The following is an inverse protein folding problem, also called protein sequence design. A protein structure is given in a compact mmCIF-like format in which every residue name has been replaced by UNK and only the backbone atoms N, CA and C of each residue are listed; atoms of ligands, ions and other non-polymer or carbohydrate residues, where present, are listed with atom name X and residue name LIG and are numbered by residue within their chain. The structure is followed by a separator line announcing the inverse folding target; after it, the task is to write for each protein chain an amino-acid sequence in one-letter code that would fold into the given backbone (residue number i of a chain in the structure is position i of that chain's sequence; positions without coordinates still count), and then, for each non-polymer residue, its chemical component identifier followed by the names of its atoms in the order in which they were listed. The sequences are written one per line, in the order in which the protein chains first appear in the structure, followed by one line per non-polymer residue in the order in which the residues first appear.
data_IF_156249412017
#
_entry.id   IF_156249412017
#
_cell.length_a   1.000
_cell.length_b   1.000
_cell.length_c   1.000
_cell.angle_alpha   90.00
_cell.angle_beta   90.00
_cell.angle_gamma   90.00
#
_symmetry.space_group_name_H-M   'P 1'
#
loop_
_entity.id
_entity.type
_entity.pdbx_description
1 polymer ?
#
# COMPACT_ATOMS: atom_id res chain seq x y z
N UNK A 1 8.38 12.52 3.14
CA UNK A 1 8.45 11.24 2.13
C UNK A 1 8.71 9.84 3.01
N UNK A 2 7.94 8.81 3.25
CA UNK A 2 8.16 7.61 3.96
C UNK A 2 7.75 6.30 3.13
N UNK A 3 8.80 4.91 3.47
CA UNK A 3 8.63 4.03 2.91
C UNK A 3 8.75 2.99 4.45
N UNK A 4 8.75 1.87 3.58
CA UNK A 4 8.55 0.54 4.64
C UNK A 4 9.38 0.79 5.96
N UNK A 5 9.97 1.17 6.08
CA UNK A 5 11.08 1.29 7.13
C UNK A 5 10.33 2.17 8.37
N UNK A 6 9.16 3.15 8.23
CA UNK A 6 8.67 3.51 9.28
C UNK A 6 7.79 2.70 10.03
N UNK A 7 7.14 1.51 9.30
CA UNK A 7 6.46 0.41 9.75
C UNK A 7 7.03 -0.97 10.21
N UNK A 8 8.48 -0.68 9.99
CA UNK A 8 8.96 -2.03 11.29
C UNK A 8 8.73 -1.94 12.47
N UNK A 9 8.46 -0.63 13.29
CA UNK A 9 8.23 -0.71 14.42
C UNK A 9 7.13 -1.36 15.23
N UNK A 10 6.08 -1.20 14.10
CA UNK A 10 4.49 -1.54 14.39
C UNK A 10 4.47 -2.84 13.82
N UNK A 11 5.62 -4.04 13.83
CA UNK A 11 5.52 -5.18 13.60
C UNK A 11 5.44 -5.71 12.16
N UNK A 12 5.66 -5.34 11.18
CA UNK A 12 5.13 -5.25 9.52
C UNK A 12 6.55 -5.22 8.93
N UNK A 13 7.07 -6.61 8.45
CA UNK A 13 7.86 -6.81 8.08
C UNK A 13 8.61 -5.46 7.06
N UNK A 14 9.69 -5.21 6.48
CA UNK A 14 9.76 -4.51 5.20
C UNK A 14 10.07 -5.73 4.15
N UNK A 15 9.89 -5.37 3.34
CA UNK A 15 9.75 -6.18 2.03
C UNK A 15 11.11 -6.96 1.73
N UNK A 16 12.16 -6.14 2.10
CA UNK A 16 13.41 -6.70 1.51
C UNK A 16 14.44 -7.05 2.67
N UNK A 17 14.01 -6.85 3.95
CA UNK A 17 15.44 -7.28 4.77
C UNK A 17 15.42 -8.86 4.70
N UNK A 18 16.77 -9.42 4.87
CA UNK A 18 16.91 -10.77 4.60
C UNK A 18 16.80 -11.25 6.11
N UNK A 19 15.64 -12.76 5.54
CA UNK A 19 15.78 -13.48 6.72
C UNK A 19 14.12 -12.97 7.93
N UNK A 20 14.33 -11.61 7.80
CA UNK A 20 12.61 -11.24 8.72
C UNK A 20 11.80 -10.86 6.96
N UNK A 21 12.07 -10.39 6.22
CA UNK A 21 11.63 -9.42 5.19
C UNK A 21 10.49 -10.26 4.41
N UNK A 22 9.58 -9.63 4.62
CA UNK A 22 8.23 -10.62 3.04
C UNK A 22 8.61 -11.51 2.08
N UNK A 23 9.91 -11.11 1.28
CA UNK A 23 10.46 -11.50 0.58
C UNK A 23 10.54 -13.07 0.43
N UNK A 24 11.19 -12.79 1.54
CA UNK A 24 12.14 -13.99 2.16
C UNK A 24 10.68 -15.05 2.76
N UNK A 25 9.51 -14.70 3.13
CA UNK A 25 8.92 -15.61 3.10
C UNK A 25 7.73 -15.92 1.93
N UNK A 26 7.47 -15.66 0.93
CA UNK A 26 7.28 -15.63 -0.44
C UNK A 26 7.76 -17.06 -0.77
N UNK A 27 8.80 -17.26 -0.81
CA UNK A 27 9.47 -18.45 -1.49
C UNK A 27 8.93 -19.85 -1.27
N UNK A 28 8.23 -19.80 -0.34
CA UNK A 28 7.10 -21.09 0.01
C UNK A 28 6.07 -20.68 -1.45
N UNK A 29 5.57 -19.99 -2.17
CA UNK A 29 4.72 -20.03 -3.24
C UNK A 29 5.53 -20.21 -4.38
N UNK A 30 5.34 -20.44 -5.45
CA UNK A 30 5.81 -21.13 -6.60
C UNK A 30 6.14 -19.78 -7.83
N UNK A 31 6.63 -18.46 -6.99
CA UNK A 31 7.28 -17.52 -7.87
C UNK A 31 8.30 -17.11 -7.86
N UNK A 32 8.70 -16.83 -9.25
CA UNK A 32 9.72 -16.52 -10.17
C UNK A 32 11.05 -15.53 -9.33
N UNK A 33 10.44 -14.59 -8.86
CA UNK A 33 11.27 -14.03 -7.90
C UNK A 33 9.83 -13.10 -7.23
N UNK A 34 11.07 -12.35 -6.35
CA UNK A 34 10.06 -12.06 -5.55
C UNK A 34 8.75 -10.48 -5.72
N UNK A 35 9.65 -9.93 -6.68
CA UNK A 35 8.81 -8.46 -7.07
C UNK A 35 7.83 -9.31 -7.96
N UNK A 36 7.65 -10.31 -8.15
CA UNK A 36 6.54 -10.72 -9.59
C UNK A 36 5.24 -10.41 -8.90
N UNK A 37 5.14 -10.85 -7.73
CA UNK A 37 3.65 -10.71 -6.57
C UNK A 37 3.30 -9.71 -6.86
N UNK A 38 3.40 -8.17 -6.97
CA UNK A 38 3.51 -6.83 -7.90
C UNK A 38 3.48 -6.74 -9.35
N UNK A 39 3.71 -7.81 -9.68
CA UNK A 39 3.18 -7.42 -11.47
C UNK A 39 1.98 -7.72 -11.95
N UNK A 40 1.51 -7.33 -12.69
CA UNK A 40 0.36 -7.51 -13.45
C UNK A 40 0.25 -9.11 -14.47
N UNK A 41 1.39 -9.32 -14.86
CA UNK A 41 1.29 -10.24 -15.56
C UNK A 41 1.16 -11.58 -14.53
N UNK A 42 2.01 -11.86 -13.52
CA UNK A 42 1.86 -12.49 -12.69
C UNK A 42 1.00 -12.98 -11.99
N UNK A 43 0.11 -11.67 -11.72
CA UNK A 43 -1.05 -11.65 -11.31
C UNK A 43 -2.36 -12.33 -11.90
N UNK A 44 -2.50 -11.76 -13.39
CA UNK A 44 -3.46 -12.64 -13.84
C UNK A 44 -3.27 -13.76 -14.10
N UNK A 45 -2.13 -14.73 -14.05
CA UNK A 45 -1.60 -16.02 -14.17
C UNK A 45 -1.90 -16.49 -12.58
N UNK A 46 -1.40 -15.93 -11.84
CA UNK A 46 -1.90 -16.84 -10.50
C UNK A 46 -1.92 -15.24 -9.68
N UNK A 47 -2.79 -14.94 -8.97
CA UNK A 47 -3.61 -13.91 -8.23
C UNK A 47 -3.41 -14.28 -6.56
N UNK A 48 -3.34 -15.42 -6.25
CA UNK A 48 -3.29 -16.27 -4.80
C UNK A 48 -2.46 -15.47 -4.07
N UNK A 49 -0.87 -15.59 -4.50
CA UNK A 49 0.23 -15.14 -3.67
C UNK A 49 -0.34 -13.44 -2.77
N UNK A 50 -0.34 -12.71 -3.94
CA UNK A 50 -0.89 -11.65 -3.60
C UNK A 50 -2.44 -11.40 -2.88
N UNK A 51 -2.94 -12.24 -2.64
CA UNK A 51 -4.45 -12.13 -2.04
C UNK A 51 -3.86 -12.70 -0.59
N UNK A 52 -2.99 -13.69 -0.31
CA UNK A 52 -2.68 -14.17 0.61
C UNK A 52 -1.69 -13.04 1.75
N UNK A 53 -0.80 -12.61 1.06
CA UNK A 53 -0.27 -11.01 1.39
C UNK A 53 -1.11 -9.97 1.60
N UNK A 54 -2.18 -9.71 0.83
CA UNK A 54 -2.96 -8.91 1.27
C UNK A 54 -3.56 -8.91 2.58
N UNK A 55 -3.99 -10.41 3.25
CA UNK A 55 -4.99 -10.68 4.42
C UNK A 55 -3.67 -10.17 5.46
N UNK A 56 -2.08 -10.54 5.21
CA UNK A 56 -1.77 -10.39 6.57
C UNK A 56 -1.81 -8.78 6.47
N UNK A 57 -1.48 -7.85 5.67
CA UNK A 57 -1.33 -6.48 5.48
C UNK A 57 -2.54 -5.78 5.81
N UNK A 58 -3.65 -6.33 5.95
CA UNK A 58 -4.80 -5.68 6.60
C UNK A 58 -4.74 -4.86 7.52
N UNK A 59 -5.51 -3.91 7.38
CA UNK A 59 -5.49 -2.81 8.40
C UNK A 59 -6.41 -3.08 9.85
N UNK A 60 -5.85 -3.22 11.00
CA UNK A 60 -6.32 -3.82 12.23
C UNK A 60 -5.51 -4.90 12.50
N UNK A 61 -4.83 -5.25 12.13
CA UNK A 61 -3.73 -6.26 12.88
C UNK A 61 -2.24 -5.39 13.47
N UNK A 62 -1.77 -4.17 12.53
CA UNK A 62 -0.88 -3.37 13.66
C UNK A 62 -1.32 -2.20 13.95
N UNK A 63 -0.75 -1.69 14.56
CA UNK A 63 -1.28 0.03 15.32
C UNK A 63 0.00 0.93 14.06
N UNK A 64 -0.31 1.70 14.53
CA UNK A 64 0.48 3.29 14.23
C UNK A 64 1.62 3.37 15.16
N UNK A 65 3.04 3.67 14.85
CA UNK A 65 4.33 3.90 16.33
C UNK A 65 3.84 5.36 16.17
N UNK A 66 5.38 5.45 16.85
CA UNK A 66 5.91 6.59 17.24
C UNK A 66 6.30 7.51 16.05
N UNK A 67 6.87 7.02 14.87
CA UNK A 67 6.71 7.49 13.89
C UNK A 67 5.91 8.49 12.98
N UNK A 68 5.07 7.70 13.38
CA UNK A 68 3.29 8.23 12.27
C UNK A 68 3.07 9.19 13.21
N UNK A 69 3.18 8.84 14.96
CA UNK A 69 2.05 9.91 15.93
C UNK A 69 3.22 11.34 15.10
N UNK A 70 4.34 11.09 15.48
CA UNK A 70 5.06 12.26 14.82
C UNK A 70 4.59 13.07 13.66
N UNK A 71 4.48 12.08 12.68
CA UNK A 71 3.78 13.17 11.78
C UNK A 71 2.31 13.67 12.29
N UNK A 72 1.43 13.09 12.64
CA UNK A 72 0.44 13.30 13.29
C UNK A 72 0.66 14.83 13.81
N UNK A 73 1.33 14.90 14.91
CA UNK A 73 2.27 15.89 15.57
C UNK A 73 2.30 16.80 14.76
N UNK A 74 3.06 16.91 13.14
CA UNK A 74 3.27 17.76 12.84
C UNK A 74 2.19 18.64 12.00
N UNK A 75 1.09 17.22 11.69
CA UNK A 75 0.11 17.80 11.03
C UNK A 75 -0.74 19.04 12.43
N UNK A 76 -1.20 18.42 13.37
CA UNK A 76 -1.73 19.03 14.31
C UNK A 76 -1.15 20.57 14.71
N UNK A 77 0.13 20.33 14.42
CA UNK A 77 0.93 21.90 14.64
C UNK A 77 0.51 22.54 13.30
N UNK A 78 -0.04 22.32 12.38
CA UNK A 78 -0.13 23.26 10.77
C UNK A 78 1.41 23.37 10.45
N UNK A 79 2.25 22.29 10.85
CA UNK A 79 3.71 22.35 9.91
C UNK A 79 3.47 21.13 8.66
N UNK A 80 2.55 20.51 8.62
CA UNK A 80 2.49 19.09 7.49
C UNK A 80 2.18 19.78 6.36
N UNK A 81 3.09 20.14 5.17
CA UNK A 81 2.43 20.65 3.78
C UNK A 81 1.56 19.22 3.64
N UNK A 82 2.31 18.11 2.91
CA UNK A 82 1.83 16.62 2.97
C UNK A 82 3.02 15.68 3.21
N UNK A 83 1.85 14.18 3.27
CA UNK A 83 2.51 13.33 3.28
C UNK A 83 2.26 12.28 2.35
N UNK A 84 4.06 11.99 1.67
CA UNK A 84 3.83 10.91 0.48
C UNK A 84 4.66 9.84 1.15
N UNK A 85 3.53 8.93 1.09
CA UNK A 85 3.87 7.17 1.29
C UNK A 85 3.87 6.10 -0.05
N UNK A 86 5.21 5.54 0.70
CA UNK A 86 5.37 4.30 -0.77
C UNK A 86 4.37 3.39 0.33
N UNK A 87 3.79 3.57 1.81
CA UNK A 87 3.36 1.96 2.12
C UNK A 87 2.14 1.99 1.55
N UNK A 88 1.88 0.99 1.99
CA UNK A 88 0.44 0.57 1.59
C UNK A 88 -0.90 0.01 2.58
N UNK A 89 0.59 -0.09 3.92
CA UNK A 89 -0.77 -0.65 5.45
C UNK A 89 -1.75 -0.15 5.84
N UNK A 90 -1.58 1.52 5.56
CA UNK A 90 -2.68 2.24 6.13
C UNK A 90 -2.22 2.78 7.25
N UNK A 91 -1.50 3.02 7.74
CA UNK A 91 -1.03 3.16 9.25
C UNK A 91 -0.61 4.78 9.04
N UNK A 92 -0.63 5.64 8.42
CA UNK A 92 -1.01 6.88 8.31
C UNK A 92 -2.36 7.26 8.17
N UNK A 93 -2.79 6.84 7.48
CA UNK A 93 -4.84 7.15 7.97
C UNK A 93 -4.79 6.78 9.23
N UNK A 94 -4.37 5.58 9.59
CA UNK A 94 -4.88 4.85 11.54
C UNK A 94 -4.14 5.75 12.29
N UNK A 95 -3.72 6.64 12.04
CA UNK A 95 -2.68 7.31 12.91
C UNK A 95 -3.52 8.78 12.86
N UNK A 96 -4.48 9.12 12.05
CA UNK A 96 -5.55 10.19 11.82
C UNK A 96 -4.82 11.17 10.82
N UNK A 97 -4.05 10.90 10.35
CA UNK A 97 -3.36 11.87 8.78
C UNK A 97 -4.60 12.12 7.72
N UNK A 98 -5.16 13.23 7.80
CA UNK A 98 -6.53 13.41 6.90
C UNK A 98 -6.39 13.13 5.24
N UNK A 99 -7.11 12.43 4.57
CA UNK A 99 -6.83 11.91 3.46
C UNK A 99 -6.62 13.47 2.70
N UNK A 100 -6.90 14.53 2.47
CA UNK A 100 -6.43 16.13 2.24
C UNK A 100 -4.83 16.06 2.41
N UNK A 101 -4.37 15.67 3.09
CA UNK A 101 -3.04 15.84 3.70
C UNK A 101 -2.19 14.05 2.98
N UNK A 102 -2.54 13.47 2.72
CA UNK A 102 -1.91 12.29 2.77
C UNK A 102 -1.86 12.20 0.98
N UNK A 103 -1.00 11.38 0.40
CA UNK A 103 -0.65 10.86 -1.22
C UNK A 103 0.01 9.38 -0.41
N UNK A 104 -0.96 8.51 -0.77
CA UNK A 104 -0.18 6.96 -0.93
C UNK A 104 -0.06 6.91 -2.36
N UNK A 105 1.25 6.81 -2.80
CA UNK A 105 1.69 6.92 -3.76
C UNK A 105 1.43 5.33 -4.52
N UNK A 106 1.93 4.24 -4.05
CA UNK A 106 1.18 3.23 -4.18
C UNK A 106 0.09 2.52 -3.96
N UNK A 107 -0.87 3.70 -4.11
CA UNK A 107 -2.44 2.92 -3.77
C UNK A 107 -2.44 2.37 -2.32
N UNK A 108 -3.40 1.60 -2.30
CA UNK A 108 -4.76 1.69 -1.09
C UNK A 108 -5.43 0.40 -1.28
N UNK A 109 -5.18 -0.39 0.18
CA UNK A 109 -6.46 -1.41 0.70
C UNK A 109 -7.69 -0.84 1.13
N UNK A 110 -8.04 0.41 0.81
CA UNK A 110 -9.10 1.29 0.60
C UNK A 110 -9.97 1.26 -0.25
N UNK A 111 -9.89 0.65 -0.97
CA UNK A 111 -10.65 0.57 -2.49
C UNK A 111 -9.86 -0.36 -3.23
N UNK A 112 -10.90 -1.04 -4.63
CA UNK A 112 -10.58 -2.05 -5.20
C UNK A 112 -11.30 -2.02 -6.51
N UNK A 113 -10.88 -2.62 -7.79
CA UNK A 113 -11.44 -2.04 -9.00
C UNK A 113 -11.50 -3.64 -9.52
N UNK A 114 -12.03 -3.90 -10.34
CA UNK A 114 -12.49 -4.98 -11.13
C UNK A 114 -11.55 -4.87 -12.23
N UNK A 115 -10.80 -5.71 -12.40
CA UNK A 115 -9.85 -5.94 -13.68
C UNK A 115 -10.30 -6.10 -15.16
N UNK A 116 -11.39 -6.12 -15.27
CA UNK A 116 -12.56 -6.32 -16.86
C UNK A 116 -12.93 -5.35 -16.94
N UNK A 117 -14.20 -5.17 -15.97
CA UNK A 117 -14.97 -4.15 -16.21
C UNK A 117 -15.18 -2.69 -15.61
N UNK A 118 -13.92 -2.37 -14.93
CA UNK A 118 -13.35 -1.44 -13.86
C UNK A 118 -14.11 -0.64 -12.80
N UNK A 119 -15.47 -1.54 -12.94
CA UNK A 119 -16.00 -1.44 -11.79
C UNK A 119 -15.28 -0.81 -10.35
N UNK A 120 -15.91 -0.17 -9.80
CA UNK A 120 -15.15 0.37 -8.37
C UNK A 120 -15.84 -0.29 -7.13
N UNK A 121 -15.16 -1.08 -6.13
CA UNK A 121 -15.88 -1.80 -4.88
C UNK A 121 -14.85 -1.17 -3.72
N UNK A 122 -15.64 -0.76 -2.65
CA UNK A 122 -14.96 -0.45 -1.06
C UNK A 122 -14.10 -1.74 -0.97
N UNK A 123 -12.71 -1.46 -0.42
CA UNK A 123 -12.12 -2.58 0.37
C UNK A 123 -13.11 -3.65 1.09
N UNK A 124 -13.88 -3.30 2.24
CA UNK A 124 -14.47 -3.73 2.79
C UNK A 124 -15.05 -4.91 2.06
N UNK A 125 -16.13 -4.23 0.81
CA UNK A 125 -16.86 -5.51 -0.05
C UNK A 125 -15.57 -6.81 -0.21
N UNK A 126 -14.43 -6.94 -1.01
CA UNK A 126 -13.29 -7.77 -1.31
C UNK A 126 -12.99 -8.34 0.11
N UNK A 127 -13.11 -8.19 1.30
CA UNK A 127 -12.61 -8.58 2.42
C UNK A 127 -12.53 -9.39 3.10
N UNK A 128 -14.28 -10.53 2.78
CA UNK A 128 -14.98 -11.33 3.27
C UNK A 128 -14.78 -12.27 2.30
N UNK A 129 -13.80 -12.37 1.02
CA UNK A 129 -13.14 -13.41 0.25
C UNK A 129 -12.14 -13.36 0.46
N UNK A 130 -11.32 -12.41 0.64
CA UNK A 130 -9.63 -12.46 0.99
C UNK A 130 -9.46 -12.69 2.44
N UNK A 131 -10.24 -12.63 3.32
CA UNK A 131 -10.23 -13.47 4.81
C UNK A 131 -10.31 -14.85 4.73
N UNK A 132 -11.19 -15.01 3.77
CA UNK A 132 -11.73 -16.71 3.36
C UNK A 132 -10.76 -17.22 2.49
N UNK A 133 -9.79 -16.90 2.09
CA UNK A 133 -9.01 -17.63 1.30
C UNK A 133 -9.32 -17.52 -0.02
N UNK A 134 -10.49 -16.77 -0.48
CA UNK A 134 -11.23 -16.80 -1.40
C UNK A 134 -10.65 -15.35 -2.66
N UNK A 135 -10.07 -15.92 -3.48
CA UNK A 135 -10.07 -14.59 -4.23
C UNK A 135 -11.12 -14.06 -4.83
N UNK A 136 -11.26 -12.28 -5.17
CA UNK A 136 -13.01 -12.11 -5.04
C UNK A 136 -13.26 -11.93 -6.36
N UNK A 137 -14.31 -11.91 -6.47
CA UNK A 137 -15.00 -11.62 -8.06
C UNK A 137 -15.66 -10.38 -8.09
N UNK A 138 -15.94 -10.20 -9.79
CA UNK A 138 -16.94 -8.98 -9.71
C UNK A 138 -18.43 -9.68 -9.60
N UNK A 139 -19.24 -8.97 -9.45
CA UNK A 139 -20.35 -10.03 -9.61
C UNK A 139 -21.19 -9.75 -10.63
N UNK A 140 -20.85 -8.70 -11.20
CA UNK A 140 -21.20 -8.65 -12.88
C UNK A 140 -20.63 -9.19 -13.64
N UNK A 141 -19.47 -9.22 -13.81
CA UNK A 141 -18.72 -10.19 -15.02
C UNK A 141 -17.22 -11.29 -14.65
N UNK A 142 -17.54 -11.55 -13.74
CA UNK A 142 -16.65 -12.38 -12.91
C UNK A 142 -15.20 -12.49 -12.84
N UNK A 143 -15.02 -11.36 -13.26
CA UNK A 143 -13.49 -10.61 -13.41
C UNK A 143 -13.11 -10.42 -11.70
N UNK A 144 -11.60 -10.83 -11.69
CA UNK A 144 -11.19 -10.42 -10.71
C UNK A 144 -11.02 -9.45 -9.73
N UNK A 145 -11.60 -8.51 -8.97
CA UNK A 145 -11.27 -7.71 -7.77
C UNK A 145 -10.20 -7.56 -7.46
N UNK A 146 -9.56 -6.39 -8.34
CA UNK A 146 -7.75 -6.10 -7.58
C UNK A 146 -7.67 -4.92 -6.99
N UNK A 147 -7.23 -5.01 -5.51
CA UNK A 147 -7.15 -4.01 -4.77
C UNK A 147 -6.31 -2.75 -5.37
N UNK A 148 -6.52 -1.36 -5.40
CA UNK A 148 -6.03 -0.37 -5.96
C UNK A 148 -4.68 -0.12 -5.40
N UNK A 149 -3.95 -1.26 -5.42
CA UNK A 149 -2.53 -1.25 -4.65
C UNK A 149 -1.76 -1.02 -6.45
N UNK A 150 -0.85 -0.07 -6.87
CA UNK A 150 0.30 0.14 -7.80
C UNK A 150 1.08 -1.13 -8.08
N UNK A 151 0.60 -1.32 -8.95
CA UNK A 151 1.48 -3.05 -9.50
C UNK A 151 2.84 -2.59 -10.14
N UNK A 152 3.94 -3.12 -10.61
CA UNK A 152 4.91 -2.85 -10.95
C UNK A 152 4.46 -2.15 -12.83
N UNK A 153 4.56 -1.58 -13.38
CA UNK A 153 3.96 -1.24 -15.25
C UNK A 153 2.87 -0.48 -14.82
N UNK A 154 2.06 -0.34 -14.03
CA UNK A 154 0.82 0.69 -13.61
C UNK A 154 0.73 2.04 -13.10
N UNK A 155 0.33 2.78 -13.98
CA UNK A 155 0.67 4.53 -13.30
C UNK A 155 -0.11 4.66 -11.85
N UNK A 156 0.38 5.41 -11.32
CA UNK A 156 0.47 6.26 -10.23
C UNK A 156 -0.77 6.67 -10.11
N UNK A 157 -1.71 6.64 -8.97
CA UNK A 157 -2.75 7.42 -8.70
C UNK A 157 -2.93 9.04 -9.00
N UNK A 158 -3.75 9.24 -9.56
CA UNK A 158 -3.44 10.85 -10.24
C UNK A 158 -3.45 11.99 -9.31
N UNK A 159 -3.70 11.68 -7.77
CA UNK A 159 -3.32 12.47 -6.45
C UNK A 159 -1.71 12.45 -6.39
N UNK A 160 -0.84 11.70 -6.86
CA UNK A 160 0.40 11.86 -6.97
C UNK A 160 0.80 13.42 -7.88
N UNK A 161 0.07 13.49 -8.45
CA UNK A 161 0.52 14.60 -9.23
C UNK A 161 0.45 15.90 -8.46
N UNK A 162 -0.22 15.59 -7.22
CA UNK A 162 0.38 17.30 -6.34
C UNK A 162 1.97 17.57 -5.82
N UNK A 163 2.47 16.48 -6.44
CA UNK A 163 4.03 16.67 -6.14
C UNK A 163 4.30 17.92 -6.95
N UNK A 164 4.03 18.39 -7.74
CA UNK A 164 4.76 19.14 -8.83
C UNK A 164 4.57 20.64 -8.39
N UNK A 165 3.60 20.43 -7.44
CA UNK A 165 3.18 21.95 -6.70
C UNK A 165 3.67 21.86 -4.83
N UNK A 166 3.78 20.58 -4.55
CA UNK A 166 3.91 20.60 -3.27
C UNK A 166 5.25 20.96 -2.88
N UNK A 167 6.38 19.91 -3.84
CA UNK A 167 7.57 20.26 -3.71
C UNK A 167 8.49 21.66 -4.01
N UNK A 168 7.72 22.47 -5.24
CA UNK A 168 8.52 23.73 -4.56
C UNK A 168 8.02 24.64 -3.67
N UNK A 169 6.67 24.29 -3.14
CA UNK A 169 6.34 24.73 -2.13
C UNK A 169 6.64 24.84 -0.63
N UNK A 170 7.76 23.19 -0.87
CA UNK A 170 7.90 23.16 1.03
C UNK A 170 8.99 23.76 1.01
N UNK A 171 9.49 24.33 2.16
CA UNK A 171 10.42 24.78 3.20
C UNK A 171 11.40 23.82 3.21
N UNK A 172 10.88 22.63 4.12
CA UNK A 172 11.60 21.02 4.52
C UNK A 172 11.44 20.10 4.31
N UNK A 173 12.24 19.14 3.71
CA UNK A 173 12.04 17.35 3.35
C UNK A 173 12.36 16.86 4.17
N UNK A 174 11.38 16.18 5.09
CA UNK A 174 11.52 14.72 6.00
C UNK A 174 11.56 13.45 5.21
N UNK A 175 13.00 12.54 5.20
CA UNK A 175 12.73 11.31 4.42
C UNK A 175 13.25 10.54 5.40
N UNK A 176 12.00 9.58 5.67
CA UNK A 176 11.79 8.60 6.61
C UNK A 176 11.50 7.15 6.80
N UNK A 177 12.86 6.10 7.09
CA UNK A 177 12.49 4.90 6.38
C UNK A 177 12.15 4.28 4.96
N UNK A 178 13.14 5.33 4.05
CA UNK A 178 13.09 4.76 2.52
C UNK A 178 14.45 4.20 2.06
N UNK A 179 14.92 3.41 1.17
CA UNK A 179 16.10 3.12 0.63
C UNK A 179 15.87 4.07 -0.68
N UNK A 180 14.98 4.78 -1.32
CA UNK A 180 15.16 5.36 -2.40
C UNK A 180 14.77 4.59 -3.42
N UNK A 181 15.16 3.45 -3.72
CA UNK A 181 15.48 2.30 -4.89
C UNK A 181 14.54 2.35 -5.78
N UNK A 182 13.04 3.01 -5.52
CA UNK A 182 11.58 2.43 -6.40
C UNK A 182 10.91 3.49 -6.10
N UNK A 183 10.42 3.60 -7.13
CA UNK A 183 9.38 5.03 -7.98
C UNK A 183 8.62 4.64 -8.71
#
# INVERSE_FOLDING_TARGET
MVGAGISTPSGIPDFRSPGSGLYSNLQQYDIPYPEAIFELGFFFHNPKPFFMLAKELYPGHYRPNVTHYFLRLLHDKELLLRLYTQNIDGLERASGIPASKLVEAHGTFVTATCTVCRRSFSGEDIWADVMADRVPRCPVCTGVVKPDIVFFGEQLPARFLLHMADFALADLLLILGTSLEVC
#
